data_IF_477507732748
#
_entry.id   IF_477507732748
#
_cell.length_a   1.000
_cell.length_b   1.000
_cell.length_c   1.000
_cell.angle_alpha   90.00
_cell.angle_beta   90.00
_cell.angle_gamma   90.00
#
_symmetry.space_group_name_H-M   'P 1'
#
loop_
_entity.id
_entity.type
_entity.pdbx_description
1 polymer ?
#
# COMPACT_ATOMS: atom_id res chain seq x y z
N UNK A 1 -5.53 -16.69 0.94
CA UNK A 1 -4.33 -15.48 0.59
C UNK A 1 -3.96 -14.37 1.24
N UNK A 2 -3.04 -13.90 1.13
CA UNK A 2 -1.88 -13.10 1.93
C UNK A 2 -2.19 -11.36 1.19
N UNK A 3 -2.94 -10.24 1.84
CA UNK A 3 -2.82 -9.17 1.02
C UNK A 3 -2.04 -8.13 1.45
N UNK A 4 -1.32 -7.89 0.68
CA UNK A 4 0.13 -6.66 1.06
C UNK A 4 -0.65 -5.64 0.93
N UNK A 5 -0.25 -4.87 1.76
CA UNK A 5 -0.79 -3.20 2.00
C UNK A 5 -0.24 -1.90 1.81
N UNK A 6 0.48 -1.49 1.27
CA UNK A 6 1.41 -0.02 0.56
C UNK A 6 0.41 0.85 0.70
N UNK A 7 1.51 2.14 0.89
CA UNK A 7 1.13 3.50 0.63
C UNK A 7 1.80 4.17 -0.20
N UNK A 8 1.32 4.52 -1.64
CA UNK A 8 2.26 5.50 -2.56
C UNK A 8 2.26 6.66 -2.10
N UNK A 9 3.16 7.01 -2.35
CA UNK A 9 3.66 8.59 -2.37
C UNK A 9 3.65 9.17 -3.52
N UNK A 10 4.12 8.06 -4.73
CA UNK A 10 4.18 9.46 -5.79
C UNK A 10 2.58 9.09 -6.70
N UNK A 11 1.62 9.10 -6.00
CA UNK A 11 -0.28 9.17 -6.64
C UNK A 11 0.09 8.09 -8.20
N UNK A 12 1.35 7.29 -8.03
CA UNK A 12 0.98 5.95 -9.06
C UNK A 12 1.19 4.51 -8.12
N UNK A 13 0.19 4.00 -9.17
CA UNK A 13 0.40 2.65 -8.03
C UNK A 13 0.33 1.23 -9.39
N UNK A 14 0.83 0.01 -8.34
CA UNK A 14 1.17 -0.88 -9.82
C UNK A 14 -0.23 -1.38 -10.50
N UNK A 15 -0.06 -1.71 -11.99
CA UNK A 15 -1.02 -2.19 -12.37
C UNK A 15 -2.24 -3.34 -11.96
N UNK A 16 -0.86 -4.03 -11.29
CA UNK A 16 -1.64 -5.65 -10.68
C UNK A 16 -2.15 -5.34 -8.92
N UNK A 17 -2.38 -4.01 -9.12
CA UNK A 17 -3.24 -3.81 -7.73
C UNK A 17 -4.74 -4.19 -7.44
N UNK A 18 -5.11 -5.19 -6.52
CA UNK A 18 -6.19 -5.32 -6.37
C UNK A 18 -7.21 -4.59 -6.20
N UNK A 19 -6.86 -3.56 -4.88
CA UNK A 19 -7.56 -2.44 -4.94
C UNK A 19 -6.85 -0.99 -4.54
N UNK A 20 -7.56 0.12 -4.73
CA UNK A 20 -6.97 1.46 -4.48
C UNK A 20 -7.35 2.79 -4.47
N UNK A 21 -7.59 3.21 -3.35
CA UNK A 21 -8.06 3.49 -2.69
C UNK A 21 -6.94 5.59 -2.82
N UNK A 22 -7.56 6.37 -3.47
CA UNK A 22 -6.56 7.59 -4.12
C UNK A 22 -7.29 8.73 -2.84
N UNK A 23 -6.17 8.76 -2.03
CA UNK A 23 -6.61 9.82 -1.15
C UNK A 23 -5.48 11.00 -2.22
N UNK A 24 -5.36 12.67 -1.38
CA UNK A 24 -5.14 13.53 -1.86
C UNK A 24 -3.62 13.95 -1.71
N UNK A 25 -2.89 13.16 -1.26
CA UNK A 25 -1.71 13.36 -0.88
C UNK A 25 -0.73 11.76 -0.94
N UNK A 26 -1.59 10.97 -1.27
CA UNK A 26 -1.32 9.40 -1.13
C UNK A 26 -2.22 8.48 -1.60
N UNK A 27 -1.51 7.04 -1.58
CA UNK A 27 -2.56 5.98 -2.55
C UNK A 27 -2.85 4.89 -1.68
N UNK A 28 -3.61 4.27 -0.99
CA UNK A 28 -3.01 2.97 -0.46
C UNK A 28 -3.61 1.62 -1.58
N UNK A 29 -2.45 0.71 -1.45
CA UNK A 29 -2.68 -0.13 -2.41
C UNK A 29 -2.61 -1.50 -1.80
N UNK A 30 -3.57 -2.58 -2.51
CA UNK A 30 -3.34 -4.05 -2.14
C UNK A 30 -3.18 -4.55 -3.33
N UNK A 31 -2.21 -5.81 -2.70
CA UNK A 31 -1.65 -6.62 -3.75
C UNK A 31 -1.81 -7.84 -2.99
N UNK A 32 -1.59 -8.95 -4.27
CA UNK A 32 -1.65 -9.94 -3.85
C UNK A 32 -0.52 -10.72 -3.49
N UNK A 33 0.41 -10.09 -3.58
CA UNK A 33 2.11 -10.36 -3.82
C UNK A 33 2.96 -9.49 -3.07
N UNK A 34 3.71 -9.74 -2.72
CA UNK A 34 4.92 -8.43 -2.80
C UNK A 34 5.29 -7.59 -3.60
N UNK A 35 5.51 -5.81 -3.44
CA UNK A 35 5.84 -5.00 -4.48
C UNK A 35 6.81 -5.80 -5.03
N UNK A 36 7.34 -5.54 -6.27
CA UNK A 36 8.51 -5.68 -6.72
C UNK A 36 9.77 -4.52 -6.62
N UNK A 37 10.80 -4.51 -6.62
CA UNK A 37 11.59 -3.79 -6.60
C UNK A 37 11.43 -3.00 -7.47
N UNK A 38 11.14 -2.66 -8.36
CA UNK A 38 10.77 -1.13 -10.17
C UNK A 38 9.45 -1.20 -8.97
N UNK A 39 8.48 -1.71 -8.80
CA UNK A 39 7.42 -1.03 -8.14
C UNK A 39 7.48 -0.29 -6.85
N UNK A 40 8.13 -0.56 -6.20
CA UNK A 40 8.48 0.19 -5.32
C UNK A 40 8.86 1.66 -5.37
N UNK A 41 10.13 1.20 -6.22
CA UNK A 41 10.42 2.89 -6.60
C UNK A 41 10.16 3.70 -7.12
N UNK A 42 9.43 3.13 -8.50
CA UNK A 42 8.78 3.94 -9.50
C UNK A 42 6.97 4.14 -8.85
N UNK A 43 6.53 3.67 -8.01
CA UNK A 43 5.45 4.33 -7.08
C UNK A 43 5.43 4.66 -5.63
N UNK A 44 6.85 5.05 -5.30
CA UNK A 44 7.42 4.88 -3.77
C UNK A 44 6.34 4.49 -3.10
N UNK A 45 6.35 2.65 -3.24
CA UNK A 45 5.54 2.18 -2.17
C UNK A 45 6.21 1.96 -0.72
N UNK A 46 5.62 2.09 -0.22
CA UNK A 46 5.77 2.09 1.79
C UNK A 46 4.59 0.63 2.19
N UNK A 47 5.61 -0.05 2.31
CA UNK A 47 4.68 -1.80 2.97
C UNK A 47 4.03 -1.24 4.56
N UNK A 48 2.90 -1.73 4.43
CA UNK A 48 1.81 -0.91 5.92
C UNK A 48 1.91 -2.19 6.31
N UNK A 49 1.60 -3.26 6.03
CA UNK A 49 1.57 -4.47 6.32
C UNK A 49 0.85 -5.87 5.38
N UNK A 50 0.65 -6.96 6.26
CA UNK A 50 0.48 -8.24 5.67
C UNK A 50 -1.06 -8.57 6.24
N UNK A 51 -2.11 -8.73 6.13
CA UNK A 51 -3.36 -9.30 6.13
C UNK A 51 -4.77 -8.35 6.07
N UNK A 52 -5.70 -8.36 6.77
CA UNK A 52 -6.92 -7.66 6.22
C UNK A 52 -6.56 -6.25 6.18
N UNK A 53 -7.35 -5.68 5.51
CA UNK A 53 -7.31 -4.02 5.62
C UNK A 53 -8.04 -3.54 6.77
N UNK A 54 -8.44 -4.49 7.79
CA UNK A 54 -8.85 -3.89 9.03
C UNK A 54 -8.27 -4.28 10.45
N UNK A 55 -7.68 -5.02 9.80
CA UNK A 55 -6.30 -5.32 11.08
C UNK A 55 -5.58 -4.32 11.69
N UNK A 56 -5.74 -4.52 13.12
CA UNK A 56 -5.53 -3.30 13.80
C UNK A 56 -3.93 -2.67 13.20
N UNK A 57 -2.73 -3.81 13.22
CA UNK A 57 -1.48 -3.20 12.96
C UNK A 57 -1.19 -2.62 11.46
N UNK A 58 -2.14 -2.85 10.76
CA UNK A 58 -2.32 -2.35 9.07
C UNK A 58 -2.70 -1.08 9.21
N UNK A 59 -3.93 -0.64 10.31
CA UNK A 59 -4.65 0.57 10.67
C UNK A 59 -3.54 1.47 11.31
N UNK A 60 -3.04 0.99 11.65
CA UNK A 60 -1.67 1.91 12.93
C UNK A 60 -0.68 1.83 12.24
N UNK A 61 -0.13 1.21 10.94
CA UNK A 61 1.04 1.62 10.32
C UNK A 61 0.70 2.64 9.47
N UNK A 62 -0.20 2.32 9.16
CA UNK A 62 -1.26 3.57 7.82
C UNK A 62 -0.92 4.73 8.62
N UNK A 63 -2.08 4.74 9.73
CA UNK A 63 -1.83 6.35 10.43
C UNK A 63 0.13 7.15 10.80
N UNK A 64 0.30 5.66 10.69
CA UNK A 64 1.58 6.11 11.43
C UNK A 64 2.43 6.98 10.27
N UNK A 65 2.27 6.68 9.12
CA UNK A 65 2.84 6.87 7.75
C UNK A 65 1.97 8.88 7.32
N UNK A 66 0.59 8.52 7.90
CA UNK A 66 -0.02 9.45 7.27
C UNK A 66 0.11 10.75 8.23
N UNK A 67 0.74 9.96 9.55
CA UNK A 67 1.02 11.77 10.44
C UNK A 67 2.09 12.71 9.84
#
# INVERSE_FOLDING_TARGET
MRHYWYISLSGKYPRRSMSVQIAKRYTIVELTDEATPNEIDQCKLVLVGIGWFTDKHIQENIKRWLR
#
